data_IF_250689360239
#
_entry.id   IF_250689360239
#
_cell.length_a   1.000
_cell.length_b   1.000
_cell.length_c   1.000
_cell.angle_alpha   90.00
_cell.angle_beta   90.00
_cell.angle_gamma   90.00
#
_symmetry.space_group_name_H-M   'P 1'
#
loop_
_entity.id
_entity.type
_entity.pdbx_description
1 polymer ?
#
# COMPACT_ATOMS: atom_id res chain seq x y z
N UNK A 1 9.36 6.61 -3.42
CA UNK A 1 8.57 5.34 -3.57
C UNK A 1 7.37 5.31 -2.25
N UNK A 2 5.96 4.60 -2.91
CA UNK A 2 4.83 4.44 -2.21
C UNK A 2 4.93 3.06 -1.88
N UNK A 3 4.54 2.68 -0.34
CA UNK A 3 4.43 1.39 -0.40
C UNK A 3 2.83 1.36 0.31
N UNK A 4 1.96 0.64 -0.15
CA UNK A 4 0.68 0.41 0.98
C UNK A 4 1.40 -0.30 2.20
N UNK A 5 0.87 0.13 3.24
CA UNK A 5 0.42 -0.36 4.84
C UNK A 5 -0.89 -1.08 4.81
N UNK A 6 -1.02 -2.19 5.16
CA UNK A 6 -2.18 -2.76 5.24
C UNK A 6 -2.74 -2.58 6.86
N UNK A 7 -2.99 -1.85 7.05
CA UNK A 7 -3.86 -0.97 8.68
C UNK A 7 -4.94 -2.05 8.52
N UNK A 8 -4.78 -2.91 9.82
CA UNK A 8 -6.67 -3.32 9.96
C UNK A 8 -7.52 -2.23 10.66
N UNK A 9 -8.54 -2.48 10.21
CA UNK A 9 -9.93 -1.54 10.97
C UNK A 9 -10.01 -1.67 12.21
N UNK A 10 -9.42 -2.66 13.51
CA UNK A 10 -9.36 -3.00 14.32
C UNK A 10 -8.71 -2.06 15.19
N UNK A 11 -7.56 -1.69 14.57
CA UNK A 11 -6.40 -0.93 15.50
C UNK A 11 -5.34 -1.48 15.99
N UNK A 12 -5.11 -2.77 15.74
CA UNK A 12 -4.13 -3.94 16.11
C UNK A 12 -3.45 -3.63 15.38
N UNK A 13 -2.15 -3.62 15.76
CA UNK A 13 -0.99 -4.07 14.78
C UNK A 13 -0.56 -5.12 14.30
N UNK A 14 -0.81 -5.78 12.85
CA UNK A 14 -0.96 -7.03 11.92
C UNK A 14 0.02 -6.70 12.22
N UNK A 15 0.47 -8.26 12.05
CA UNK A 15 2.06 -9.00 11.75
C UNK A 15 2.58 -8.79 10.11
N UNK A 16 1.53 -8.40 9.38
CA UNK A 16 1.58 -7.97 8.03
C UNK A 16 2.17 -6.52 8.20
N UNK A 17 1.40 -5.87 8.72
CA UNK A 17 1.88 -3.94 9.03
C UNK A 17 3.12 -4.07 9.20
N UNK A 18 4.06 -4.63 10.69
CA UNK A 18 5.68 -4.81 10.46
C UNK A 18 6.02 -5.61 9.63
N UNK A 19 6.06 -6.65 8.78
CA UNK A 19 6.82 -7.25 7.67
C UNK A 19 6.77 -5.78 6.65
N UNK A 20 5.48 -5.44 6.50
CA UNK A 20 5.40 -4.17 5.33
C UNK A 20 6.63 -2.84 5.59
N UNK A 21 6.31 -2.96 7.07
CA UNK A 21 8.05 -1.60 7.73
C UNK A 21 9.12 -2.11 7.12
N UNK A 22 8.96 -3.42 7.82
CA UNK A 22 10.77 -3.82 7.61
C UNK A 22 11.50 -4.27 6.05
N UNK A 23 10.59 -4.52 5.22
CA UNK A 23 10.53 -4.12 3.79
C UNK A 23 10.58 -2.66 3.34
N UNK A 24 9.82 -1.70 3.88
CA UNK A 24 9.75 -0.57 3.03
C UNK A 24 11.56 0.18 3.57
N UNK A 25 12.00 -0.24 5.16
CA UNK A 25 13.11 0.35 5.43
C UNK A 25 14.35 -0.74 5.07
N UNK A 26 14.44 -2.01 4.90
CA UNK A 26 15.10 -2.51 3.78
C UNK A 26 15.40 -1.39 2.53
N UNK A 27 14.13 -1.34 1.83
CA UNK A 27 13.77 -0.83 0.62
C UNK A 27 14.80 0.87 0.18
N UNK A 28 14.07 1.11 1.27
CA UNK A 28 14.97 2.60 1.11
C UNK A 28 16.33 2.70 1.87
N UNK A 29 17.13 1.81 2.19
CA UNK A 29 18.63 1.37 2.75
C UNK A 29 19.22 0.99 1.13
N UNK A 30 18.80 0.29 0.40
CA UNK A 30 19.55 -0.72 -0.51
C UNK A 30 19.06 0.62 -1.48
N UNK A 31 18.03 1.32 -1.77
CA UNK A 31 17.47 2.53 -3.21
C UNK A 31 18.03 3.35 -2.94
N UNK A 32 18.91 3.97 -1.44
CA UNK A 32 18.88 5.40 -0.98
C UNK A 32 17.74 6.69 -1.68
N UNK A 33 16.37 5.97 -1.21
CA UNK A 33 15.38 6.63 -1.45
C UNK A 33 14.72 6.76 -0.48
N UNK A 34 13.98 7.88 -0.64
CA UNK A 34 12.70 7.98 0.42
C UNK A 34 11.69 7.62 -0.28
N UNK A 35 11.09 6.36 0.73
CA UNK A 35 9.94 5.48 1.21
C UNK A 35 9.19 5.76 1.60
N UNK A 36 7.84 5.90 1.35
CA UNK A 36 6.44 6.59 2.00
C UNK A 36 5.66 5.63 2.48
N UNK A 37 4.94 5.14 3.64
CA UNK A 37 3.79 4.34 3.60
C UNK A 37 2.53 5.29 3.86
N UNK A 38 1.82 4.73 2.90
CA UNK A 38 0.34 4.99 2.30
C UNK A 38 -0.49 4.24 3.12
N UNK A 39 -1.96 4.47 3.48
CA UNK A 39 -3.08 3.46 4.59
C UNK A 39 -3.49 3.29 3.10
N UNK A 40 -3.37 1.80 3.17
CA UNK A 40 -4.15 1.23 1.74
C UNK A 40 -5.39 0.49 1.87
N UNK A 41 -6.30 0.98 3.20
CA UNK A 41 -7.30 0.14 4.12
C UNK A 41 -8.76 -0.60 3.12
N UNK A 42 -8.65 -0.07 1.95
CA UNK A 42 -10.00 -0.63 0.98
C UNK A 42 -9.24 -0.77 -0.43
N UNK A 43 -7.51 -0.65 -0.99
CA UNK A 43 -7.57 -0.91 -2.48
C UNK A 43 -7.66 -2.70 -2.91
N UNK A 44 -7.74 -3.68 -2.14
CA UNK A 44 -7.69 -5.30 -2.41
C UNK A 44 -9.62 -5.05 -2.52
N UNK A 45 -9.99 -4.89 -1.66
CA UNK A 45 -11.91 -4.66 -1.80
C UNK A 45 -12.04 -3.88 -3.15
N UNK A 46 -12.09 -2.63 -3.30
CA UNK A 46 -12.18 -1.99 -4.02
C UNK A 46 -11.79 -2.80 -5.61
N UNK A 47 -10.46 -2.74 -5.89
CA UNK A 47 -9.72 -3.77 -6.84
C UNK A 47 -10.72 -4.92 -7.25
N UNK A 48 -11.25 -5.80 -6.48
CA UNK A 48 -11.72 -6.95 -6.58
C UNK A 48 -13.49 -7.05 -7.13
N UNK A 49 -13.82 -6.07 -7.62
CA UNK A 49 -14.99 -5.42 -7.67
C UNK A 49 -14.83 -5.22 -9.14
N UNK A 50 -13.61 -5.00 -9.45
CA UNK A 50 -13.55 -5.14 -11.53
C UNK A 50 -13.04 -6.06 -11.67
N UNK A 51 -12.17 -7.27 -11.19
CA UNK A 51 -11.83 -8.10 -11.26
C UNK A 51 -11.25 -9.54 -10.46
N UNK A 52 -11.69 -10.33 -10.89
CA UNK A 52 -11.33 -11.76 -10.10
C UNK A 52 -9.98 -12.46 -10.03
N UNK A 53 -9.21 -11.53 -11.08
CA UNK A 53 -7.82 -12.24 -12.12
C UNK A 53 -6.85 -11.60 -10.91
N UNK A 54 -6.12 -12.47 -9.69
CA UNK A 54 -5.67 -12.18 -8.73
C UNK A 54 -4.10 -11.41 -8.88
N UNK A 55 -3.58 -11.80 -10.38
CA UNK A 55 -2.79 -10.30 -10.80
C UNK A 55 -2.88 -9.12 -11.05
N UNK A 56 -4.11 -8.74 -11.57
CA UNK A 56 -5.15 -7.61 -12.31
C UNK A 56 -4.98 -7.26 -10.91
N UNK A 57 -6.03 -7.76 -9.97
CA UNK A 57 -6.06 -7.09 -8.60
C UNK A 57 -4.84 -6.55 -8.13
N UNK A 58 -3.69 -7.18 -7.98
CA UNK A 58 -2.67 -6.75 -7.32
C UNK A 58 -1.92 -5.07 -8.05
N UNK A 59 -2.62 -5.25 -8.98
CA UNK A 59 -2.22 -3.96 -10.17
C UNK A 59 -2.73 -3.08 -9.92
N UNK A 60 -3.91 -3.30 -10.08
CA UNK A 60 -5.16 -2.12 -9.66
C UNK A 60 -5.09 -1.61 -8.61
N UNK A 61 -4.65 -2.38 -7.03
CA UNK A 61 -4.67 -2.23 -5.85
C UNK A 61 -3.60 -0.99 -5.70
N UNK A 62 -2.29 -1.49 -6.39
CA UNK A 62 -0.88 -0.37 -6.33
C UNK A 62 -1.35 1.08 -7.25
N UNK A 63 -2.38 0.96 -8.54
CA UNK A 63 -2.68 1.70 -8.46
C UNK A 63 -3.68 2.65 -7.79
N UNK A 64 -4.38 2.20 -7.20
CA UNK A 64 -5.27 2.88 -5.97
C UNK A 64 -4.32 3.85 -5.42
N UNK A 65 -3.99 3.07 -4.73
CA UNK A 65 -2.31 3.57 -3.52
C UNK A 65 -2.32 4.66 -4.52
N UNK A 66 -1.30 4.50 -5.26
CA UNK A 66 -0.79 5.84 -5.90
C UNK A 66 -1.73 7.47 -6.40
N UNK A 67 -2.61 6.94 -6.89
CA UNK A 67 -3.51 7.83 -7.26
C UNK A 67 -4.27 8.28 -5.34
N UNK A 68 -4.40 7.63 -4.59
CA UNK A 68 -5.07 8.62 -3.26
C UNK A 68 -3.93 8.72 -2.75
N UNK A 69 -2.74 8.75 -2.83
CA UNK A 69 -1.51 9.29 -2.29
C UNK A 69 -1.25 10.83 -3.00
N UNK A 70 -1.17 10.84 -4.44
CA UNK A 70 -1.35 11.91 -5.51
C UNK A 70 -2.28 12.90 -5.30
N UNK A 71 -3.88 12.46 -4.96
CA UNK A 71 -4.46 13.34 -4.08
C UNK A 71 -4.36 14.10 -3.28
N UNK A 72 -3.46 13.45 -2.29
CA UNK A 72 -3.57 13.90 -0.98
C UNK A 72 -2.48 15.05 -1.21
N UNK A 73 -1.20 14.94 -1.76
CA UNK A 73 -0.42 16.45 -2.10
C UNK A 73 -0.65 17.11 -3.07
N UNK A 74 -2.15 17.12 -2.88
CA UNK A 74 -2.43 18.10 -3.78
C UNK A 74 -3.83 19.04 -3.10
N UNK A 75 -3.83 18.74 -1.98
CA UNK A 75 -4.73 19.39 -0.79
C UNK A 75 -3.50 20.72 -0.11
#
# INVERSE_FOLDING_TARGET
>A
IVVGLPKRTDGKKGWVEEKVKEFAEKLKLFLKKEVELWDERYSTLIAQEYTRDKNKVHLLSAEIILQSFLESLRK
#
